data_IF_228337423918
#
_entry.id   IF_228337423918
#
_cell.length_a   1.000
_cell.length_b   1.000
_cell.length_c   1.000
_cell.angle_alpha   90.00
_cell.angle_beta   90.00
_cell.angle_gamma   90.00
#
_symmetry.space_group_name_H-M   'P 1'
#
loop_
_entity.id
_entity.type
_entity.pdbx_description
1 polymer ?
#
# COMPACT_ATOMS: atom_id res chain seq x y z
N UNK A 1 -6.57 -8.11 -15.23
CA UNK A 1 -8.19 -7.14 -15.70
C UNK A 1 -8.24 -5.93 -14.61
N UNK A 2 -9.11 -5.13 -15.06
CA UNK A 2 -9.23 -4.06 -13.52
C UNK A 2 -11.65 -4.06 -13.77
N UNK A 3 -11.24 -3.76 -12.33
CA UNK A 3 -13.09 -4.19 -12.36
C UNK A 3 -13.41 -3.05 -11.29
N UNK A 4 -14.43 -2.34 -11.59
CA UNK A 4 -14.90 -1.18 -10.17
C UNK A 4 -16.23 -2.29 -9.60
N UNK A 5 -15.62 -2.17 -7.75
CA UNK A 5 -17.15 -2.71 -7.17
C UNK A 5 -17.54 -1.64 -6.07
N UNK A 6 -18.71 -1.77 -6.06
CA UNK A 6 -19.35 -0.68 -4.76
C UNK A 6 -19.07 -1.37 -3.20
N UNK A 7 -19.08 -2.51 -3.25
CA UNK A 7 -19.77 -3.52 -2.42
C UNK A 7 -18.11 -4.09 -1.43
N UNK A 8 -17.07 -3.52 -1.91
CA UNK A 8 -15.84 -3.94 -1.47
C UNK A 8 -14.98 -3.23 -0.65
N UNK A 9 -14.97 -3.32 0.76
CA UNK A 9 -14.41 -2.44 1.65
C UNK A 9 -12.94 -3.41 2.41
N UNK A 10 -12.31 -4.23 2.18
CA UNK A 10 -11.63 -5.11 2.46
C UNK A 10 -10.10 -4.47 1.04
N UNK A 11 -9.18 -4.49 1.61
CA UNK A 11 -7.52 -4.20 1.52
C UNK A 11 -6.71 -5.79 1.55
N UNK A 12 -6.67 -6.11 0.03
CA UNK A 12 -5.46 -7.21 0.46
C UNK A 12 -4.70 -7.50 -1.27
N UNK A 13 -3.92 -7.98 -1.20
CA UNK A 13 -3.35 -8.28 -1.96
C UNK A 13 -2.75 -9.75 -1.87
N UNK A 14 -3.06 -10.49 -3.31
CA UNK A 14 -3.07 -12.13 -3.71
C UNK A 14 -2.12 -12.29 -4.61
N UNK A 15 -1.27 -13.06 -3.86
CA UNK A 15 -0.82 -13.75 -5.18
C UNK A 15 -0.36 -15.07 -5.66
N UNK A 16 -0.19 -15.30 -6.53
CA UNK A 16 -0.16 -16.72 -7.19
C UNK A 16 0.87 -17.60 -6.64
N UNK A 17 1.93 -17.37 -5.53
CA UNK A 17 2.10 -18.14 -4.74
C UNK A 17 1.40 -18.19 -3.63
N UNK A 18 0.77 -17.77 -3.46
CA UNK A 18 -0.16 -18.75 -2.19
C UNK A 18 -0.39 -17.48 -1.13
N UNK A 19 0.22 -16.35 -0.87
CA UNK A 19 0.03 -15.24 0.02
C UNK A 19 -0.94 -14.50 -0.38
N UNK A 20 -1.67 -13.90 1.18
CA UNK A 20 -2.14 -12.98 1.39
C UNK A 20 -2.04 -12.14 2.11
N UNK A 21 -1.69 -11.17 1.42
CA UNK A 21 -0.97 -9.83 2.24
C UNK A 21 -2.30 -9.00 2.60
N UNK A 22 -2.34 -8.16 3.82
CA UNK A 22 -3.70 -6.90 4.35
C UNK A 22 -3.55 -5.92 4.69
N UNK A 23 -2.41 -4.96 4.26
CA UNK A 23 -2.33 -4.02 5.00
C UNK A 23 -3.54 -2.86 5.29
N UNK A 24 -3.40 -2.35 6.34
CA UNK A 24 -4.61 -2.05 6.86
C UNK A 24 -5.41 -1.06 6.20
N UNK A 25 -4.06 0.01 5.86
CA UNK A 25 -4.75 1.38 4.90
C UNK A 25 -5.16 1.23 3.29
N UNK A 26 -4.42 -0.28 3.07
CA UNK A 26 -4.36 -0.53 1.76
C UNK A 26 -2.85 0.20 0.80
N UNK A 27 -2.88 0.95 -0.49
CA UNK A 27 -1.79 1.13 -1.02
C UNK A 27 -1.44 2.99 -0.52
N UNK A 28 -2.52 3.20 0.17
CA UNK A 28 -2.58 4.94 0.61
C UNK A 28 -2.17 4.76 1.80
N UNK A 29 -0.78 4.16 1.91
CA UNK A 29 0.13 3.97 3.49
C UNK A 29 1.20 5.04 3.78
N UNK A 30 1.81 5.83 2.96
CA UNK A 30 2.34 6.98 2.93
C UNK A 30 1.52 8.06 3.62
N UNK A 31 2.63 8.96 4.11
CA UNK A 31 2.75 10.37 4.92
C UNK A 31 2.82 11.21 3.06
N UNK A 32 2.46 12.72 3.64
CA UNK A 32 2.28 14.01 2.60
C UNK A 32 3.63 14.00 2.99
N UNK A 33 4.29 14.21 1.47
CA UNK A 33 5.82 14.86 2.09
C UNK A 33 5.74 16.21 0.89
N UNK A 34 6.80 17.00 1.02
CA UNK A 34 7.18 18.32 -0.01
C UNK A 34 7.01 17.77 -1.29
N UNK A 35 6.54 18.23 -2.26
CA UNK A 35 6.85 18.26 -3.51
C UNK A 35 7.79 18.88 -4.28
N UNK A 36 8.86 19.35 -3.49
CA UNK A 36 9.89 20.64 -4.64
C UNK A 36 10.60 19.39 -4.85
N UNK A 37 11.43 20.26 -6.21
CA UNK A 37 12.05 19.12 -7.08
C UNK A 37 13.39 18.50 -6.86
N UNK A 38 13.84 18.44 -5.21
CA UNK A 38 15.00 18.25 -4.43
C UNK A 38 14.37 17.16 -3.61
N UNK A 39 13.06 17.10 -3.32
CA UNK A 39 12.65 16.11 -2.01
C UNK A 39 13.01 14.66 -2.93
N UNK A 40 13.64 13.88 -2.02
CA UNK A 40 14.21 12.42 -2.14
C UNK A 40 12.84 11.65 -2.49
N UNK A 41 11.95 11.62 -1.60
CA UNK A 41 10.73 10.55 -1.83
C UNK A 41 9.92 10.97 -3.00
N UNK A 42 10.40 11.81 -4.41
CA UNK A 42 10.00 11.73 -5.30
C UNK A 42 10.44 10.85 -6.27
N UNK A 43 11.68 10.57 -5.72
CA UNK A 43 12.25 9.45 -6.95
C UNK A 43 12.27 8.27 -5.98
N UNK A 44 12.09 7.89 -4.50
CA UNK A 44 12.77 7.01 -3.76
C UNK A 44 11.58 6.19 -2.94
N UNK A 45 10.76 5.17 -3.18
CA UNK A 45 9.48 5.08 -1.81
C UNK A 45 10.00 4.64 -0.73
N UNK A 46 10.99 4.11 -0.47
CA UNK A 46 11.93 4.14 0.54
C UNK A 46 12.30 5.09 1.85
N UNK A 47 12.78 6.15 0.86
CA UNK A 47 12.44 7.87 1.11
C UNK A 47 11.37 7.77 2.36
N UNK A 48 9.96 7.67 1.72
CA UNK A 48 8.37 7.94 2.25
C UNK A 48 8.71 7.52 3.64
N UNK A 49 8.35 8.39 4.37
CA UNK A 49 7.80 7.93 5.62
C UNK A 49 6.01 7.63 5.48
N UNK A 50 5.59 6.35 6.30
CA UNK A 50 4.80 5.60 6.40
C UNK A 50 3.83 6.37 7.58
N UNK A 51 2.31 6.36 7.11
CA UNK A 51 1.43 6.37 8.22
C UNK A 51 1.39 4.81 9.20
N UNK A 52 0.74 5.14 10.16
CA UNK A 52 0.84 4.11 11.57
C UNK A 52 -0.57 3.37 10.42
N UNK A 53 -0.29 1.80 10.64
CA UNK A 53 -0.56 0.63 10.09
C UNK A 53 0.15 -0.60 10.38
N UNK A 54 -0.84 -1.57 10.45
CA UNK A 54 -0.51 -3.02 10.43
C UNK A 54 -0.67 -3.37 9.35
N UNK A 55 0.20 -4.73 9.25
CA UNK A 55 0.36 -5.29 7.84
C UNK A 55 0.24 -6.94 8.42
N UNK A 56 -0.76 -7.98 7.94
CA UNK A 56 -0.91 -9.18 8.28
C UNK A 56 -0.78 -9.69 7.29
N UNK A 57 0.12 -11.14 6.64
CA UNK A 57 0.66 -11.59 5.95
C UNK A 57 0.19 -13.31 6.55
N UNK A 58 -0.71 -13.78 5.37
CA UNK A 58 -1.29 -15.36 5.62
C UNK A 58 -0.93 -15.99 4.44
N UNK A 59 -0.24 -17.23 4.55
CA UNK A 59 -0.12 -18.25 3.26
C UNK A 59 -0.72 -19.24 3.34
N UNK A 60 -1.70 -20.09 2.47
CA UNK A 60 -2.24 -21.03 2.14
C UNK A 60 -1.53 -22.43 2.05
#
# INVERSE_FOLDING_TARGET
>A
TWEFNETIHDRFIRTDTGWNITPGRGLDMFQFYSRSSFSLERASQEARLCKGFEVTYIRQ
#
